data_IF_665001897942
#
_entry.id   IF_665001897942
#
_cell.length_a   1.000
_cell.length_b   1.000
_cell.length_c   1.000
_cell.angle_alpha   90.00
_cell.angle_beta   90.00
_cell.angle_gamma   90.00
#
_symmetry.space_group_name_H-M   'P 1'
#
loop_
_entity.id
_entity.type
_entity.pdbx_description
1 polymer ?
#
# COMPACT_ATOMS: atom_id res chain seq x y z
N UNK A 1 -12.88 1.43 -13.02
CA UNK A 1 -12.38 2.86 -12.65
C UNK A 1 -10.83 2.15 -12.18
N UNK A 2 -10.25 3.90 -11.63
CA UNK A 2 -8.65 4.03 -11.72
C UNK A 2 -8.88 4.62 -10.50
N UNK A 3 -7.49 4.43 -9.74
CA UNK A 3 -6.97 5.41 -8.58
C UNK A 3 -7.02 6.93 -8.71
N UNK A 4 -7.56 7.50 -7.80
CA UNK A 4 -7.67 9.24 -7.98
C UNK A 4 -7.42 9.40 -6.45
N UNK A 5 -6.42 11.01 -6.97
CA UNK A 5 -6.06 11.96 -5.97
C UNK A 5 -7.25 12.14 -5.24
N UNK A 6 -6.66 11.71 -3.69
CA UNK A 6 -7.80 12.64 -2.99
C UNK A 6 -7.15 14.07 -2.48
N UNK A 7 -6.85 15.31 -2.84
CA UNK A 7 -6.60 16.44 -2.82
C UNK A 7 -7.67 16.98 -1.60
N UNK A 8 -6.53 17.82 -0.82
CA UNK A 8 -7.35 18.93 0.49
C UNK A 8 -7.27 17.09 1.55
N UNK A 9 -6.73 16.46 1.47
CA UNK A 9 -6.59 15.52 2.70
C UNK A 9 -5.56 16.25 3.69
N UNK A 10 -6.11 16.58 5.32
CA UNK A 10 -5.29 17.56 6.34
C UNK A 10 -3.71 17.04 6.79
N UNK A 11 -2.94 17.45 6.27
CA UNK A 11 -1.73 17.10 6.02
C UNK A 11 -1.51 18.09 7.73
N UNK A 12 -1.27 17.23 8.64
CA UNK A 12 -0.65 17.51 9.74
C UNK A 12 0.70 17.84 9.44
N UNK A 13 0.79 19.29 10.08
CA UNK A 13 2.37 19.93 9.93
C UNK A 13 3.57 19.42 10.61
N UNK A 14 4.56 18.47 10.41
CA UNK A 14 5.56 18.49 11.16
C UNK A 14 5.32 16.88 11.18
N UNK A 15 4.10 15.92 10.21
CA UNK A 15 4.22 14.12 10.03
C UNK A 15 4.35 13.94 8.65
N UNK A 16 4.88 14.82 8.09
CA UNK A 16 5.15 14.08 6.72
C UNK A 16 4.49 14.41 5.58
N UNK A 17 4.69 14.67 4.00
CA UNK A 17 4.02 14.86 3.16
C UNK A 17 3.01 13.27 2.79
N UNK A 18 2.02 13.23 3.16
CA UNK A 18 0.86 12.01 2.78
C UNK A 18 0.06 12.27 1.65
N UNK A 19 0.24 11.67 0.47
CA UNK A 19 -0.93 11.39 -0.32
C UNK A 19 -1.52 10.02 -0.25
N UNK A 20 -3.05 10.77 -0.71
CA UNK A 20 -3.85 9.85 -0.23
C UNK A 20 -4.52 9.58 -2.04
N UNK A 21 -4.40 8.30 -2.79
CA UNK A 21 -5.22 7.62 -3.74
C UNK A 21 -6.39 6.43 -3.27
N UNK A 22 -7.79 7.26 -4.04
CA UNK A 22 -8.33 6.14 -3.40
C UNK A 22 -8.92 5.73 -5.02
N UNK A 23 -10.00 4.56 -4.92
CA UNK A 23 -10.83 4.16 -5.86
C UNK A 23 -11.81 2.81 -5.01
N UNK A 24 -12.95 2.68 -5.27
CA UNK A 24 -14.25 1.91 -4.83
C UNK A 24 -13.34 0.23 -4.54
N UNK A 25 -12.39 0.07 -5.08
CA UNK A 25 -11.60 -1.51 -4.39
C UNK A 25 -10.24 -1.35 -3.70
N UNK A 26 -9.62 -0.13 -3.87
CA UNK A 26 -8.12 0.17 -3.37
C UNK A 26 -8.15 1.59 -2.90
N UNK A 27 -7.37 1.44 -1.57
CA UNK A 27 -6.77 2.73 -1.04
C UNK A 27 -5.31 2.63 -1.55
N UNK A 28 -4.36 3.37 -1.26
CA UNK A 28 -3.50 3.76 -2.03
C UNK A 28 -2.42 5.00 -0.46
N UNK A 29 -1.98 4.97 0.24
CA UNK A 29 -1.25 6.16 0.73
C UNK A 29 -0.19 6.08 0.46
N UNK A 30 0.41 7.26 0.54
CA UNK A 30 2.10 7.35 0.03
C UNK A 30 2.58 8.78 0.59
N UNK A 31 3.75 8.03 1.51
CA UNK A 31 4.17 8.84 2.38
C UNK A 31 6.12 9.24 1.89
N UNK A 32 6.14 10.82 1.36
CA UNK A 32 7.15 11.46 1.15
C UNK A 32 7.93 12.09 2.15
N UNK A 33 9.26 11.97 2.41
CA UNK A 33 10.00 12.55 3.30
C UNK A 33 10.11 14.32 2.76
N UNK A 34 10.89 15.20 3.38
CA UNK A 34 11.38 16.57 3.18
C UNK A 34 12.20 16.82 1.47
N UNK A 35 12.65 15.51 1.23
CA UNK A 35 13.14 15.84 0.11
C UNK A 35 12.34 15.21 -1.25
N UNK A 36 10.95 15.10 -1.03
CA UNK A 36 10.07 14.60 -1.71
C UNK A 36 10.57 13.26 -2.42
N UNK A 37 11.57 12.32 -1.43
CA UNK A 37 11.34 10.73 -1.88
C UNK A 37 10.07 9.96 -1.21
N UNK A 38 9.79 8.75 -1.92
CA UNK A 38 8.82 7.77 -1.04
C UNK A 38 9.92 7.16 0.05
N UNK A 39 9.08 7.61 1.17
CA UNK A 39 9.85 7.20 2.95
C UNK A 39 8.98 5.81 3.07
N UNK A 40 7.92 5.50 2.17
CA UNK A 40 6.78 4.65 2.78
C UNK A 40 5.55 4.31 2.13
N UNK A 41 4.86 3.22 1.69
CA UNK A 41 3.69 3.39 1.29
C UNK A 41 2.33 2.19 1.90
N UNK A 42 1.35 1.99 1.72
CA UNK A 42 0.32 1.27 2.02
C UNK A 42 -0.65 1.08 1.26
N UNK A 43 -0.87 0.16 0.95
CA UNK A 43 -1.80 -0.43 -0.46
C UNK A 43 -2.77 -1.58 0.29
N UNK A 44 -4.34 -0.82 0.29
CA UNK A 44 -5.33 -1.52 1.13
C UNK A 44 -6.46 -1.96 -0.33
N UNK A 45 -6.67 -3.38 0.00
CA UNK A 45 -7.23 -3.53 -1.26
C UNK A 45 -8.26 -4.68 -0.34
N UNK A 46 -9.18 -5.47 -1.26
CA UNK A 46 -10.01 -5.82 -1.13
C UNK A 46 -11.38 -5.50 -0.15
N UNK A 47 -11.49 -4.27 -0.43
CA UNK A 47 -12.57 -3.87 0.02
C UNK A 47 -14.24 -4.15 -0.03
N UNK A 48 -14.71 -4.37 1.27
CA UNK A 48 -15.99 -4.93 1.31
C UNK A 48 -16.26 -6.25 1.45
N UNK A 49 -15.56 -7.21 1.42
CA UNK A 49 -15.05 -8.80 1.71
C UNK A 49 -13.97 -9.61 1.98
N UNK A 50 -12.57 -8.82 2.24
CA UNK A 50 -11.54 -9.17 2.70
C UNK A 50 -10.14 -8.33 2.06
N UNK A 51 -10.93 -7.46 3.31
CA UNK A 51 -10.09 -6.18 3.51
C UNK A 51 -8.58 -6.83 3.94
N UNK A 52 -7.45 -6.26 2.83
CA UNK A 52 -5.78 -6.36 3.41
C UNK A 52 -5.24 -5.09 3.46
N UNK A 53 -4.23 -4.76 3.85
CA UNK A 53 -3.34 -3.88 3.70
C UNK A 53 -1.82 -4.32 3.39
N UNK A 54 -1.35 -4.08 2.10
CA UNK A 54 -0.16 -4.02 2.18
C UNK A 54 1.07 -2.80 2.57
N UNK A 55 2.12 -2.53 3.21
CA UNK A 55 2.35 -2.01 3.77
C UNK A 55 3.95 -2.03 3.55
N UNK A 56 4.49 -1.01 3.20
CA UNK A 56 6.31 -0.43 3.10
C UNK A 56 6.73 0.39 3.91
N UNK A 57 7.88 1.06 4.16
CA UNK A 57 8.33 1.84 5.53
C UNK A 57 9.57 1.47 5.31
N UNK A 58 9.85 2.61 4.93
CA UNK A 58 12.16 2.34 4.58
C UNK A 58 12.65 2.33 5.88
N UNK A 59 12.24 1.96 6.44
CA UNK A 59 12.71 2.09 8.10
C UNK A 59 11.89 0.81 8.90
N UNK A 60 11.38 0.17 8.56
CA UNK A 60 10.68 -0.82 8.87
C UNK A 60 10.66 -2.51 8.02
N UNK A 61 10.27 -2.00 6.82
CA UNK A 61 10.47 -3.38 5.48
C UNK A 61 9.06 -3.56 4.87
N UNK A 62 8.83 -4.29 4.83
CA UNK A 62 7.45 -4.94 4.68
C UNK A 62 6.74 -5.11 5.47
N UNK A 63 5.28 -5.03 5.54
CA UNK A 63 4.86 -5.97 6.96
C UNK A 63 2.92 -6.14 5.39
N UNK A 64 2.39 -6.97 5.77
CA UNK A 64 1.32 -7.28 5.49
C UNK A 64 0.24 -7.39 6.51
N UNK A 65 -1.50 -6.72 6.28
CA UNK A 65 -2.14 -6.85 7.72
C UNK A 65 -3.78 -7.33 7.21
N UNK A 66 -4.44 -8.32 7.12
CA UNK A 66 -5.75 -8.32 7.03
C UNK A 66 -6.80 -7.10 8.26
N UNK A 67 -7.30 -6.78 7.65
CA UNK A 67 -8.20 -5.72 8.17
C UNK A 67 -9.25 -6.38 8.72
N UNK A 68 -9.45 -6.42 10.22
CA UNK A 68 -11.25 -6.89 10.40
C UNK A 68 -11.99 -5.57 10.77
N UNK A 69 -13.39 -5.60 10.20
CA UNK A 69 -14.60 -5.01 10.14
C UNK A 69 -14.90 -4.35 11.09
N UNK A 70 -13.70 -4.29 12.22
CA UNK A 70 -14.53 -3.84 13.47
C UNK A 70 -13.81 -2.38 13.92
N UNK A 71 -13.73 -1.67 14.56
CA UNK A 71 -12.75 0.04 14.58
C UNK A 71 -11.59 0.34 13.54
N UNK A 72 -12.33 1.57 13.19
CA UNK A 72 -11.06 2.83 12.65
C UNK A 72 -9.65 2.51 12.37
N UNK A 73 -9.11 1.89 11.29
CA UNK A 73 -7.71 1.59 11.30
C UNK A 73 -6.84 3.00 11.64
N UNK A 74 -6.42 3.85 12.06
CA UNK A 74 -5.43 5.11 12.72
C UNK A 74 -4.83 3.84 13.44
N UNK A 75 -3.63 3.69 12.36
CA UNK A 75 -2.35 3.13 12.17
C UNK A 75 -2.03 2.33 13.55
N UNK A 76 -2.51 1.06 14.22
CA UNK A 76 -2.90 0.02 15.32
C UNK A 76 -1.76 -0.79 14.94
N UNK A 77 -1.30 -1.19 15.03
CA UNK A 77 0.18 -2.29 15.07
C UNK A 77 -0.68 -3.95 15.65
N UNK A 78 -0.81 -4.53 14.73
CA UNK A 78 -0.37 -5.89 14.68
C UNK A 78 0.14 -6.58 14.00
N UNK A 79 1.48 -6.44 13.75
CA UNK A 79 2.36 -7.11 12.67
C UNK A 79 1.94 -8.76 12.65
N UNK A 80 1.56 -9.83 11.77
CA UNK A 80 1.59 -10.46 11.04
C UNK A 80 2.51 -11.01 10.73
N UNK A 81 3.43 -11.93 11.41
CA UNK A 81 4.55 -12.75 10.48
C UNK A 81 3.89 -13.55 8.76
N UNK A 82 4.38 -12.80 8.15
CA UNK A 82 4.64 -13.64 7.37
C UNK A 82 5.15 -15.13 6.61
N UNK A 83 4.32 -16.19 6.32
CA UNK A 83 4.27 -17.49 5.76
C UNK A 83 2.95 -17.44 5.49
N UNK A 84 2.48 -18.62 4.35
CA UNK A 84 2.24 -20.01 4.25
C UNK A 84 2.45 -20.40 2.58
N UNK A 85 2.56 -21.24 2.03
CA UNK A 85 2.48 -21.55 0.83
C UNK A 85 1.35 -22.58 0.42
N UNK A 86 0.15 -21.69 0.72
CA UNK A 86 -1.13 -22.43 0.63
C UNK A 86 -2.48 -21.70 1.03
N UNK A 87 -2.24 -20.24 0.56
CA UNK A 87 -3.10 -19.17 0.57
C UNK A 87 -3.01 -17.20 0.71
N UNK A 88 -3.62 -16.96 -0.61
CA UNK A 88 -3.93 -15.96 -0.66
C UNK A 88 -3.69 -14.58 -0.87
N UNK A 89 -2.20 -14.51 -0.18
CA UNK A 89 -1.70 -13.10 -0.87
C UNK A 89 -0.63 -13.67 -2.07
N UNK A 90 -1.04 -13.25 -3.38
CA UNK A 90 -0.20 -13.68 -4.53
C UNK A 90 0.23 -11.79 -4.72
N UNK A 91 1.41 -11.31 -4.52
CA UNK A 91 1.82 -10.11 -4.96
C UNK A 91 2.06 -9.68 -6.41
N UNK A 92 2.09 -10.73 -7.19
CA UNK A 92 1.86 -10.90 -8.60
C UNK A 92 0.93 -10.29 -9.06
N UNK A 93 -0.13 -11.02 -9.05
CA UNK A 93 -2.30 -10.57 -8.83
C UNK A 93 -2.23 -9.35 -8.47
N UNK A 94 -1.47 -8.22 -7.02
CA UNK A 94 -1.76 -7.21 -6.74
C UNK A 94 -1.02 -6.50 -7.40
N UNK A 95 0.07 -6.63 -8.05
CA UNK A 95 0.94 -5.99 -8.75
C UNK A 95 0.11 -5.39 -10.08
N UNK A 96 0.02 -6.43 -10.41
CA UNK A 96 -1.52 -6.31 -12.28
C UNK A 96 -2.36 -5.87 -11.74
N UNK A 97 -3.09 -5.86 -10.45
CA UNK A 97 -3.97 -4.95 -10.53
C UNK A 97 -3.79 -3.45 -9.86
N UNK A 98 -2.89 -3.12 -9.44
CA UNK A 98 -2.52 -1.86 -9.16
C UNK A 98 -2.19 -1.67 -10.26
N UNK A 99 -1.56 -1.69 -11.44
CA UNK A 99 -0.89 -1.12 -12.94
C UNK A 99 -2.26 -0.67 -13.27
N UNK A 100 -3.62 -1.67 -13.49
CA UNK A 100 -4.56 -1.81 -14.02
C UNK A 100 -5.80 -0.39 -13.62
N UNK A 101 -5.09 -0.04 -12.10
CA UNK A 101 -5.66 1.07 -10.96
C UNK A 101 -5.34 2.45 -11.26
N UNK A 102 -3.56 2.51 -11.54
CA UNK A 102 -2.50 3.25 -11.44
C UNK A 102 -2.23 3.97 -13.02
N UNK A 103 -3.12 3.91 -13.90
CA UNK A 103 -3.34 4.54 -15.44
C UNK A 103 -2.93 6.20 -15.10
N UNK A 104 -3.42 6.83 -14.53
CA UNK A 104 -3.40 8.31 -13.81
C UNK A 104 -2.80 8.94 -12.71
N UNK A 105 -2.08 7.51 -11.90
CA UNK A 105 -1.15 8.00 -11.15
C UNK A 105 0.25 8.87 -11.49
N UNK A 106 0.78 9.13 -10.45
CA UNK A 106 2.44 9.40 -10.63
C UNK A 106 2.91 8.30 -11.42
N UNK A 107 3.40 8.51 -12.34
CA UNK A 107 4.61 7.23 -13.03
C UNK A 107 5.87 6.70 -11.95
N UNK A 108 6.27 7.65 -11.00
CA UNK A 108 7.31 7.59 -10.26
C UNK A 108 6.53 6.66 -9.05
N UNK A 109 5.75 6.78 -8.74
CA UNK A 109 4.98 6.24 -7.71
C UNK A 109 4.65 5.11 -8.07
N UNK A 110 4.53 4.77 -9.16
CA UNK A 110 3.53 3.75 -10.14
C UNK A 110 4.95 2.75 -10.12
N UNK A 111 5.78 3.03 -10.66
CA UNK A 111 6.90 1.74 -10.66
C UNK A 111 7.59 2.19 -9.13
N UNK A 112 7.66 2.86 -8.50
CA UNK A 112 8.41 2.47 -6.84
C UNK A 112 7.53 1.41 -6.31
N UNK A 113 6.03 1.35 -6.41
CA UNK A 113 5.22 0.48 -5.51
C UNK A 113 5.69 -0.96 -6.45
N UNK A 114 5.49 -0.68 -7.82
CA UNK A 114 5.66 -2.41 -8.75
C UNK A 114 6.98 -2.74 -7.84
N UNK A 115 8.24 -2.23 -8.37
CA UNK A 115 9.22 -2.33 -7.48
C UNK A 115 9.23 -2.95 -6.72
N UNK A 116 8.76 -2.96 -5.28
CA UNK A 116 8.58 -2.98 -3.80
C UNK A 116 7.82 -4.37 -3.91
N UNK A 117 6.70 -4.31 -4.77
CA UNK A 117 5.80 -5.44 -4.53
C UNK A 117 7.16 -7.28 -5.73
N UNK A 118 7.79 -6.60 -6.36
CA UNK A 118 8.54 -7.76 -6.86
C UNK A 118 9.74 -7.92 -6.26
N UNK A 119 9.97 -7.00 -5.31
CA UNK A 119 11.18 -7.44 -4.23
C UNK A 119 11.20 -8.47 -3.40
N UNK A 120 9.78 -7.75 -2.68
CA UNK A 120 9.18 -8.99 -1.71
C UNK A 120 9.03 -10.21 -2.11
N UNK A 121 8.02 -10.33 -3.70
CA UNK A 121 7.90 -11.78 -4.19
C UNK A 121 9.27 -12.40 -4.34
N UNK A 122 10.26 -11.83 -4.54
CA UNK A 122 11.67 -12.52 -4.92
C UNK A 122 12.49 -12.66 -3.24
N UNK A 123 12.10 -12.24 -2.20
CA UNK A 123 12.47 -12.42 -1.24
C UNK A 123 11.55 -13.53 -0.18
N UNK A 124 10.60 -13.78 -1.11
CA UNK A 124 9.37 -14.73 -0.49
C UNK A 124 9.55 -16.03 -1.23
N UNK A 125 10.05 -15.88 -2.80
CA UNK A 125 10.74 -16.98 -3.72
C UNK A 125 12.38 -17.98 -3.33
N UNK A 126 12.75 -17.40 -2.70
CA UNK A 126 14.28 -17.35 -2.31
C UNK A 126 14.52 -18.19 -0.45
#
# INVERSE_FOLDING_TARGET
>A
MVLKEIVNTGQVSGRGFRRWFSDPKVDLFVWEDADANIAGFQLCYGKGSDEHAFTWQKSKGYTHHKIDDGEDVVIGHKSSPILVPDGQFDPSALSQYFISKSKKLDSNITRFICEKLTEYEKEKAG
#
